data_IF_705463887414
#
_entry.id   IF_705463887414
#
_cell.length_a   1.000
_cell.length_b   1.000
_cell.length_c   1.000
_cell.angle_alpha   90.00
_cell.angle_beta   90.00
_cell.angle_gamma   90.00
#
_symmetry.space_group_name_H-M   'P 1'
#
loop_
_entity.id
_entity.type
_entity.pdbx_description
1 polymer ?
#
# COMPACT_ATOMS: atom_id res chain seq x y z
N UNK A 1 5.07 33.80 0.95
CA UNK A 1 3.70 34.26 0.96
C UNK A 1 2.60 33.09 1.34
N UNK A 2 1.99 32.71 2.66
CA UNK A 2 1.85 32.03 2.80
C UNK A 2 0.00 32.40 2.38
N UNK A 3 -0.27 31.38 1.67
CA UNK A 3 -1.99 31.63 1.31
C UNK A 3 -2.54 30.99 2.01
N UNK A 4 -3.66 32.48 2.40
CA UNK A 4 -4.33 32.12 4.15
C UNK A 4 -5.52 31.00 2.97
N UNK A 5 -5.38 29.33 3.55
CA UNK A 5 -6.32 28.52 3.35
C UNK A 5 -7.16 29.26 3.94
N UNK A 6 -8.47 29.24 3.18
CA UNK A 6 -10.37 30.17 3.43
C UNK A 6 -10.32 28.85 4.48
N UNK A 7 -11.28 29.36 5.38
CA UNK A 7 -11.98 29.11 6.21
C UNK A 7 -13.07 27.83 5.53
N UNK A 8 -13.34 27.81 4.94
CA UNK A 8 -14.12 26.86 4.05
C UNK A 8 -13.49 25.74 3.33
N UNK A 9 -12.36 26.27 3.09
CA UNK A 9 -11.03 24.74 2.63
C UNK A 9 -10.79 24.25 3.57
N UNK A 10 -10.84 24.78 5.21
CA UNK A 10 -10.07 24.61 6.28
C UNK A 10 -11.16 23.17 6.93
N UNK A 11 -12.53 23.45 7.14
CA UNK A 11 -13.73 22.88 7.79
C UNK A 11 -13.68 22.02 6.37
N UNK A 12 -13.74 21.69 5.05
CA UNK A 12 -13.95 20.66 4.18
C UNK A 12 -12.70 19.80 4.38
N UNK A 13 -11.47 20.27 4.39
CA UNK A 13 -10.43 19.60 4.57
C UNK A 13 -10.70 18.48 5.88
N UNK A 14 -11.08 19.06 7.43
CA UNK A 14 -11.41 18.81 8.51
C UNK A 14 -12.05 17.35 8.75
N UNK A 15 -13.11 17.72 8.09
CA UNK A 15 -14.38 16.64 8.03
C UNK A 15 -14.04 15.52 6.75
N UNK A 16 -13.17 15.67 5.95
CA UNK A 16 -12.76 14.64 5.28
C UNK A 16 -11.78 13.78 5.94
N UNK A 17 -10.61 14.04 6.93
CA UNK A 17 -10.15 13.59 7.48
C UNK A 17 -10.62 12.89 8.90
N UNK A 18 -12.05 13.71 9.64
CA UNK A 18 -12.58 12.68 10.33
C UNK A 18 -13.26 11.65 9.71
N UNK A 19 -13.75 12.00 8.71
CA UNK A 19 -14.44 10.53 7.84
C UNK A 19 -13.38 9.44 7.59
N UNK A 20 -11.87 9.82 7.29
CA UNK A 20 -11.11 8.94 7.03
C UNK A 20 -10.59 8.03 8.02
N UNK A 21 -10.45 9.02 8.70
CA UNK A 21 -9.88 8.18 10.46
C UNK A 21 -11.28 7.09 11.17
N UNK A 22 -12.37 8.00 11.09
CA UNK A 22 -13.62 6.95 11.66
C UNK A 22 -13.42 5.48 10.53
N UNK A 23 -13.52 5.77 9.07
CA UNK A 23 -13.32 4.45 8.72
C UNK A 23 -11.93 3.73 8.99
N UNK A 24 -10.69 4.08 9.16
CA UNK A 24 -9.96 3.28 9.56
C UNK A 24 -10.40 2.49 10.67
N UNK A 25 -10.53 3.48 11.59
CA UNK A 25 -11.39 2.72 12.51
C UNK A 25 -11.95 1.37 12.61
N UNK A 26 -13.26 1.66 11.62
CA UNK A 26 -14.17 0.74 11.41
C UNK A 26 -14.07 -0.37 10.60
N UNK A 27 -13.03 -0.34 9.82
CA UNK A 27 -12.60 -1.32 8.94
C UNK A 27 -11.36 -2.27 9.43
N UNK A 28 -10.72 -1.93 11.11
CA UNK A 28 -10.12 -2.23 11.75
C UNK A 28 -11.05 -3.50 12.70
N UNK A 29 -11.78 -2.39 13.20
CA UNK A 29 -12.79 -3.53 13.74
C UNK A 29 -13.65 -4.46 13.57
N UNK A 30 -14.07 -4.00 12.03
CA UNK A 30 -14.94 -4.65 11.75
C UNK A 30 -14.36 -5.53 10.16
N UNK A 31 -13.42 -5.33 9.90
CA UNK A 31 -13.34 -5.74 8.37
C UNK A 31 -14.03 -4.94 7.36
N UNK A 32 -13.42 -4.58 6.05
CA UNK A 32 -13.73 -3.46 5.29
C UNK A 32 -15.38 -4.72 4.72
N UNK A 33 -15.40 -5.66 4.34
CA UNK A 33 -16.54 -5.65 3.88
C UNK A 33 -17.89 -5.89 4.35
N UNK A 34 -17.86 -5.91 5.72
CA UNK A 34 -19.15 -5.64 7.59
C UNK A 34 -18.60 -4.13 8.01
N UNK A 35 -17.92 -3.04 6.82
CA UNK A 35 -18.47 -1.63 7.24
C UNK A 35 -19.19 -1.54 6.16
N UNK A 36 -20.32 -0.36 6.91
CA UNK A 36 -21.03 0.49 6.09
C UNK A 36 -20.82 1.75 6.01
N UNK A 37 -21.41 2.65 5.44
CA UNK A 37 -21.26 3.96 5.18
C UNK A 37 -21.82 4.34 6.11
N UNK A 38 -22.85 3.72 6.99
CA UNK A 38 -23.80 4.54 8.16
C UNK A 38 -22.99 4.37 9.01
N UNK A 39 -22.61 2.97 9.33
CA UNK A 39 -21.02 3.41 10.57
C UNK A 39 -20.26 3.68 10.74
N UNK A 40 -19.77 4.39 9.38
CA UNK A 40 -18.05 4.85 9.07
C UNK A 40 -18.55 6.55 9.71
N UNK A 41 -20.11 6.98 9.29
CA UNK A 41 -20.69 8.11 9.62
C UNK A 41 -21.23 8.20 10.35
N UNK A 42 -21.68 7.30 11.32
CA UNK A 42 -22.17 7.83 12.71
C UNK A 42 -20.84 7.88 13.78
N UNK A 43 -19.50 7.17 12.93
CA UNK A 43 -18.42 6.96 14.35
C UNK A 43 -17.93 8.45 14.01
N UNK A 44 -17.96 8.99 12.58
CA UNK A 44 -17.43 10.17 12.56
C UNK A 44 -18.51 11.40 13.06
N UNK A 45 -19.44 11.27 13.71
CA UNK A 45 -20.18 12.06 13.92
C UNK A 45 -21.02 13.13 13.77
N UNK A 46 -21.33 12.45 11.76
CA UNK A 46 -21.83 13.00 10.98
C UNK A 46 -23.00 12.23 10.14
N UNK A 47 -24.05 13.33 9.62
CA UNK A 47 -24.73 13.00 9.13
C UNK A 47 -24.20 12.08 7.43
N UNK A 48 -24.74 10.98 7.37
CA UNK A 48 -24.75 9.93 6.31
C UNK A 48 -25.18 10.84 5.08
N UNK A 49 -25.42 11.78 4.60
CA UNK A 49 -25.59 12.48 2.94
C UNK A 49 -24.37 13.41 2.91
N UNK A 50 -23.49 13.60 4.25
CA UNK A 50 -22.17 14.47 4.32
C UNK A 50 -21.34 13.22 3.60
N UNK A 51 -21.22 12.43 3.38
CA UNK A 51 -20.17 11.51 2.86
C UNK A 51 -20.38 11.41 1.34
N UNK A 52 -21.21 11.79 0.81
CA UNK A 52 -21.13 11.89 -0.72
C UNK A 52 -20.54 13.20 -0.91
N UNK A 53 -20.39 14.44 -0.39
CA UNK A 53 -19.44 15.53 -0.77
C UNK A 53 -18.23 15.68 -0.26
N UNK A 54 -17.63 14.13 -0.38
CA UNK A 54 -16.42 13.70 0.08
C UNK A 54 -15.93 12.59 -1.08
N UNK A 55 -16.41 11.56 -0.78
CA UNK A 55 -16.19 9.81 -1.67
C UNK A 55 -17.14 9.77 -2.03
N UNK A 56 -17.09 8.96 -3.35
CA UNK A 56 -17.83 8.11 -3.73
C UNK A 56 -19.08 7.28 -3.25
N UNK A 57 -17.72 6.48 -2.42
CA UNK A 57 -17.68 5.05 -1.84
C UNK A 57 -16.95 4.77 -0.94
N UNK A 58 -17.60 3.67 0.00
CA UNK A 58 -16.14 2.89 1.04
C UNK A 58 -14.74 2.36 0.27
N UNK A 59 -14.82 2.08 -1.05
CA UNK A 59 -13.62 1.81 -1.71
C UNK A 59 -12.96 2.71 -2.07
N UNK A 60 -13.22 3.92 -2.34
CA UNK A 60 -12.58 5.29 -2.33
C UNK A 60 -12.01 5.49 -0.80
N UNK A 61 -12.70 5.71 -0.46
CA UNK A 61 -12.29 6.23 0.99
C UNK A 61 -11.04 4.89 1.40
N UNK A 62 -10.75 3.55 1.29
CA UNK A 62 -9.99 2.52 1.43
C UNK A 62 -8.94 2.58 0.70
N UNK A 63 -9.13 3.10 -0.37
CA UNK A 63 -7.80 3.47 -1.35
C UNK A 63 -7.20 5.05 -1.24
N UNK A 64 -8.23 5.75 -0.66
CA UNK A 64 -7.73 7.09 -0.03
C UNK A 64 -6.59 6.80 1.27
N UNK A 65 -7.39 5.71 2.42
CA UNK A 65 -6.21 4.97 3.47
C UNK A 65 -4.77 4.57 2.77
N UNK A 66 -5.04 3.88 1.87
CA UNK A 66 -4.08 3.08 1.42
C UNK A 66 -3.00 3.98 0.70
N UNK A 67 -3.39 5.28 -0.30
CA UNK A 67 -2.71 5.79 -0.85
C UNK A 67 -1.34 7.07 0.32
N UNK A 68 -2.07 7.37 1.16
CA UNK A 68 -1.87 7.95 2.46
C UNK A 68 -0.73 7.13 2.83
N UNK A 69 -1.09 5.75 3.27
CA UNK A 69 -0.14 4.83 3.81
C UNK A 69 1.20 4.67 2.92
N UNK A 70 1.01 4.56 1.73
CA UNK A 70 2.07 4.94 0.46
C UNK A 70 2.68 5.82 0.88
N UNK A 71 2.57 7.12 0.50
CA UNK A 71 3.31 8.28 0.81
C UNK A 71 4.06 8.20 2.41
N UNK A 72 3.61 7.58 3.28
CA UNK A 72 4.44 7.48 4.72
C UNK A 72 5.77 6.50 4.44
N UNK A 73 5.02 5.10 3.53
CA UNK A 73 6.42 4.93 2.93
C UNK A 73 7.22 5.61 2.25
N UNK A 74 6.96 6.27 0.99
CA UNK A 74 7.86 7.22 0.19
C UNK A 74 8.41 8.20 1.34
N UNK A 75 7.96 9.04 2.28
CA UNK A 75 8.79 9.95 2.80
C UNK A 75 10.06 8.97 3.92
N UNK A 76 9.75 7.66 4.33
CA UNK A 76 10.34 6.86 5.05
C UNK A 76 11.42 6.24 4.36
N UNK A 77 11.64 5.68 2.83
CA UNK A 77 12.59 5.94 2.16
C UNK A 77 13.63 6.88 1.79
N UNK A 78 13.16 8.09 1.54
CA UNK A 78 13.70 9.42 0.69
C UNK A 78 14.28 10.10 1.87
N UNK A 79 14.10 9.57 3.45
CA UNK A 79 14.60 10.14 4.34
C UNK A 79 15.60 9.29 4.74
N UNK A 80 15.77 7.73 4.45
CA UNK A 80 17.26 7.16 4.18
C UNK A 80 18.10 7.58 3.28
N UNK A 81 18.71 8.23 3.50
CA UNK A 81 19.65 9.62 2.66
C UNK A 81 20.70 8.97 1.89
N UNK A 82 21.36 7.60 2.96
CA UNK A 82 22.50 6.80 2.90
C UNK A 82 22.35 5.47 1.88
N UNK A 83 21.42 5.72 1.41
CA UNK A 83 21.11 4.17 0.71
C UNK A 83 21.41 4.47 -0.64
N UNK A 84 22.68 4.00 -1.28
CA UNK A 84 23.06 3.81 -2.68
C UNK A 84 23.10 2.89 -3.69
N UNK A 85 22.19 1.65 -2.58
CA UNK A 85 21.60 0.42 -3.60
C UNK A 85 20.82 0.41 -3.98
N UNK A 86 19.90 0.17 -5.51
CA UNK A 86 18.79 -0.17 -5.57
C UNK A 86 17.93 -1.72 -4.89
N UNK A 87 19.03 -2.54 -4.47
CA UNK A 87 18.65 -3.68 -3.64
C UNK A 87 18.21 -3.48 -2.46
N UNK A 88 19.03 -2.46 -1.52
CA UNK A 88 18.59 -1.78 -0.17
C UNK A 88 17.01 -0.98 -0.14
N UNK A 89 17.22 -0.11 -1.59
CA UNK A 89 16.17 0.33 -1.29
C UNK A 89 15.05 -0.04 -1.72
N UNK A 90 14.90 -1.52 -2.64
CA UNK A 90 13.86 -2.03 -2.41
C UNK A 90 13.71 -3.04 -1.21
N UNK A 91 14.27 -3.76 -0.44
CA UNK A 91 14.51 -4.39 0.50
C UNK A 91 13.77 -3.16 1.70
N UNK A 92 14.33 -2.15 1.80
CA UNK A 92 13.40 -1.20 2.47
C UNK A 92 12.22 -0.59 2.33
N UNK A 93 11.85 -0.45 1.32
CA UNK A 93 10.39 -0.26 0.79
C UNK A 93 9.10 -1.51 1.12
N UNK A 94 10.17 -2.58 0.92
CA UNK A 94 9.13 -3.88 1.31
C UNK A 94 9.03 -3.71 2.54
N UNK A 95 10.20 -3.72 3.30
CA UNK A 95 9.71 -4.15 4.94
C UNK A 95 8.94 -3.06 5.44
N UNK A 96 8.90 -1.81 5.12
CA UNK A 96 8.35 -0.59 5.50
C UNK A 96 6.96 -0.91 4.65
N UNK A 97 6.23 -0.96 3.82
CA UNK A 97 5.14 -1.91 3.62
C UNK A 97 4.50 -2.67 3.74
N UNK A 98 5.53 -3.94 4.59
CA UNK A 98 5.06 -4.82 5.60
C UNK A 98 4.88 -4.65 6.93
N UNK A 99 5.51 -3.43 7.47
CA UNK A 99 4.81 -3.03 8.47
C UNK A 99 3.52 -2.04 8.74
N UNK A 100 3.75 -1.61 7.66
CA UNK A 100 2.49 -0.82 7.58
C UNK A 100 1.45 -1.15 7.51
N UNK A 101 1.23 -2.79 6.60
CA UNK A 101 0.03 -3.30 6.20
C UNK A 101 -0.31 -4.50 7.43
N UNK A 102 1.00 -4.72 8.27
CA UNK A 102 0.80 -5.75 9.62
C UNK A 102 -0.16 -4.40 10.68
N UNK A 103 0.22 -3.27 10.61
CA UNK A 103 -0.41 -2.37 11.46
C UNK A 103 -1.88 -1.78 10.79
N UNK A 104 -1.99 -1.83 9.56
CA UNK A 104 -3.54 -1.56 8.97
C UNK A 104 -3.62 -2.80 8.31
N UNK A 105 -4.11 -4.06 8.86
CA UNK A 105 -4.48 -5.31 8.38
C UNK A 105 -5.62 -4.89 7.50
N UNK A 106 -6.73 -3.65 7.28
CA UNK A 106 -7.71 -3.89 6.42
C UNK A 106 -6.92 -3.14 5.28
N UNK A 107 -6.27 -2.72 5.02
CA UNK A 107 -5.75 -2.61 3.40
C UNK A 107 -5.14 -3.78 2.82
N UNK A 108 -4.80 -5.01 3.23
CA UNK A 108 -4.76 -5.96 2.75
C UNK A 108 -5.39 -6.82 1.51
N UNK A 109 -6.25 -6.86 1.70
CA UNK A 109 -7.29 -7.37 0.17
C UNK A 109 -6.84 -6.47 -0.65
N UNK A 110 -6.14 -5.28 -0.66
CA UNK A 110 -5.86 -4.61 -1.86
C UNK A 110 -4.50 -5.18 -2.36
N UNK A 111 -3.61 -5.68 -1.99
CA UNK A 111 -2.73 -6.58 -2.08
C UNK A 111 -3.05 -7.82 -2.71
N UNK A 112 -4.20 -8.96 -2.14
CA UNK A 112 -4.48 -9.77 -2.56
C UNK A 112 -5.63 -9.73 -3.94
N UNK A 113 -6.70 -8.57 -4.07
CA UNK A 113 -6.98 -9.18 -5.11
C UNK A 113 -6.59 -8.78 -6.25
N UNK A 114 -5.90 -8.86 -7.09
CA UNK A 114 -4.82 -8.49 -7.60
C UNK A 114 -4.98 -9.94 -8.62
N UNK A 115 -5.66 -11.58 -7.76
CA UNK A 115 -5.33 -12.51 -8.19
C UNK A 115 -6.63 -12.78 -9.04
N UNK A 116 -6.97 -12.87 -10.54
CA UNK A 116 -8.23 -12.80 -11.38
C UNK A 116 -9.15 -14.45 -10.77
N UNK A 117 -9.26 -15.22 -9.52
CA UNK A 117 -9.60 -16.04 -8.90
C UNK A 117 -10.76 -15.98 -7.97
N UNK A 118 -11.47 -14.98 -7.82
CA UNK A 118 -12.68 -14.89 -6.94
C UNK A 118 -13.71 -14.53 -7.48
N UNK A 119 -14.51 -16.06 -7.33
CA UNK A 119 -16.41 -15.83 -7.68
C UNK A 119 -16.96 -15.19 -6.73
N UNK A 120 -16.50 -13.72 -6.01
CA UNK A 120 -16.90 -13.25 -5.39
C UNK A 120 -17.18 -11.67 -5.70
N UNK A 121 -18.59 -11.47 -5.73
CA UNK A 121 -18.42 -9.55 -6.54
C UNK A 121 -18.14 -8.51 -5.82
N UNK A 122 -17.38 -8.70 -4.68
CA UNK A 122 -16.97 -7.74 -4.16
C UNK A 122 -15.38 -7.28 -4.42
N UNK A 123 -14.77 -7.55 -5.94
CA UNK A 123 -13.71 -7.39 -5.97
C UNK A 123 -13.68 -5.76 -6.40
N UNK A 124 -12.22 -5.14 -5.78
CA UNK A 124 -11.18 -3.81 -5.71
C UNK A 124 -11.44 -3.76 -7.46
N UNK A 125 -11.89 -2.97 -7.94
CA UNK A 125 -11.30 -2.98 -9.37
C UNK A 125 -9.66 -3.02 -9.31
N UNK A 126 -9.03 -3.57 -10.49
CA UNK A 126 -7.83 -3.41 -10.52
C UNK A 126 -6.95 -2.24 -11.08
N UNK A 127 -8.13 -1.38 -11.67
CA UNK A 127 -7.94 0.10 -11.52
C UNK A 127 -7.90 1.21 -10.32
N UNK A 128 -8.01 0.61 -9.25
CA UNK A 128 -8.04 1.14 -7.80
C UNK A 128 -6.79 0.64 -7.32
N UNK A 129 -5.58 0.53 -7.99
CA UNK A 129 -4.51 0.52 -7.69
C UNK A 129 -3.81 1.57 -6.27
N UNK A 130 -3.30 1.12 -4.95
CA UNK A 130 -2.73 2.18 -4.23
C UNK A 130 -1.64 2.89 -4.89
N UNK A 131 -0.65 2.93 -5.90
CA UNK A 131 0.43 2.91 -5.80
C UNK A 131 1.54 2.19 -5.74
N UNK A 132 1.55 0.72 -4.98
CA UNK A 132 2.73 -0.16 -4.33
C UNK A 132 3.22 -0.69 -5.28
N UNK A 133 2.91 -0.85 -6.14
CA UNK A 133 3.10 -1.95 -7.87
C UNK A 133 4.45 -0.88 -8.27
N UNK A 134 3.76 -0.10 -8.80
CA UNK A 134 4.58 1.30 -9.31
C UNK A 134 5.78 1.77 -8.50
N UNK A 135 5.55 2.31 -7.26
CA UNK A 135 7.26 2.59 -6.41
C UNK A 135 7.74 1.48 -6.44
N UNK A 136 7.32 0.10 -6.25
CA UNK A 136 8.61 -1.09 -6.72
C UNK A 136 9.37 -1.22 -7.86
N UNK A 137 8.28 -0.88 -8.79
CA UNK A 137 8.83 -0.96 -10.55
C UNK A 137 9.73 -0.16 -10.84
N UNK A 138 9.39 1.33 -10.42
CA UNK A 138 10.54 2.09 -10.61
C UNK A 138 11.57 2.05 -9.61
N UNK A 139 11.83 0.94 -8.54
CA UNK A 139 12.92 1.02 -7.69
C UNK A 139 13.72 0.05 -8.72
N UNK A 140 12.69 -0.48 -9.22
CA UNK A 140 13.56 -2.26 -10.05
C UNK A 140 14.06 -1.48 -11.25
N UNK A 141 13.47 -0.89 -12.12
CA UNK A 141 13.86 -0.09 -13.16
C UNK A 141 15.15 0.58 -12.98
N UNK A 142 14.99 1.29 -12.30
CA UNK A 142 16.54 1.98 -12.15
C UNK A 142 17.50 1.11 -11.68
N UNK A 143 17.05 -0.03 -10.60
CA UNK A 143 17.98 -0.54 -10.51
C UNK A 143 18.79 -1.54 -11.73
N UNK A 144 17.83 -2.08 -12.65
CA UNK A 144 18.44 -2.55 -13.70
C UNK A 144 19.03 -1.59 -14.63
N UNK A 145 19.10 -0.19 -14.75
CA UNK A 145 19.49 0.64 -15.52
C UNK A 145 21.05 0.90 -14.86
N UNK A 146 21.14 1.03 -13.81
CA UNK A 146 22.42 0.81 -12.90
C UNK A 146 22.97 0.04 -13.12
N UNK A 147 22.77 -1.55 -13.40
CA UNK A 147 23.48 -2.68 -14.27
C UNK A 147 23.47 -3.72 -12.59
N UNK A 148 22.41 -2.79 -11.53
CA UNK A 148 22.15 -3.62 -10.13
C UNK A 148 21.73 -4.68 -10.04
N UNK A 149 20.77 -4.59 -11.02
CA UNK A 149 19.53 -5.70 -11.34
C UNK A 149 19.87 -6.15 -12.56
N UNK A 150 19.50 -7.31 -12.80
CA UNK A 150 19.90 -8.32 -14.10
C UNK A 150 19.03 -7.77 -15.22
N UNK A 151 18.94 -7.48 -16.47
CA UNK A 151 18.24 -6.86 -17.33
C UNK A 151 17.66 -7.78 -18.22
N UNK A 152 17.75 -9.03 -18.17
CA UNK A 152 17.32 -10.40 -18.87
C UNK A 152 16.07 -10.50 -18.48
N UNK A 153 15.32 -10.01 -17.17
CA UNK A 153 13.72 -10.02 -17.30
C UNK A 153 13.22 -8.78 -17.19
N UNK A 154 12.37 -9.33 -17.45
CA UNK A 154 10.94 -7.80 -17.71
C UNK A 154 10.87 -6.89 -16.39
N UNK A 155 10.91 -5.81 -16.01
CA UNK A 155 10.97 -5.61 -15.09
C UNK A 155 9.59 -5.23 -14.04
N UNK A 156 8.60 -5.81 -14.86
CA UNK A 156 7.29 -6.07 -14.60
C UNK A 156 6.84 -7.66 -13.75
N UNK A 157 7.97 -8.10 -14.30
CA UNK A 157 8.17 -9.79 -14.25
C UNK A 157 8.25 -10.02 -12.61
N UNK A 158 9.39 -9.28 -12.62
CA UNK A 158 10.11 -8.96 -11.12
C UNK A 158 8.96 -8.34 -10.30
N UNK A 159 8.28 -7.30 -10.55
CA UNK A 159 7.26 -6.26 -9.30
C UNK A 159 6.30 -7.38 -9.45
N UNK A 160 5.83 -7.96 -10.29
CA UNK A 160 4.89 -9.20 -9.70
C UNK A 160 5.13 -10.04 -9.06
N UNK A 161 6.39 -10.42 -9.06
CA UNK A 161 6.98 -11.58 -7.94
C UNK A 161 7.23 -10.47 -6.43
N UNK A 162 7.59 -9.78 -6.64
CA UNK A 162 7.15 -8.45 -5.13
C UNK A 162 6.13 -8.63 -4.91
N UNK A 163 5.35 -8.21 -5.73
CA UNK A 163 3.40 -8.26 -5.13
C UNK A 163 3.41 -9.83 -4.32
N UNK A 164 3.71 -10.90 -4.99
CA UNK A 164 3.24 -12.06 -5.02
C UNK A 164 3.51 -12.48 -3.81
N UNK A 165 4.86 -11.46 -3.13
CA UNK A 165 5.25 -12.05 -1.90
C UNK A 165 4.29 -11.52 -1.20
N UNK A 166 3.40 -10.57 -0.68
CA UNK A 166 2.40 -10.21 0.01
C UNK A 166 1.37 -10.91 0.00
N UNK A 167 0.77 -11.66 -1.23
CA UNK A 167 0.06 -12.64 -1.46
C UNK A 167 -0.02 -13.56 -0.72
N UNK A 168 0.97 -14.30 -0.91
CA UNK A 168 1.64 -15.69 -0.60
C UNK A 168 2.03 -15.95 1.58
N UNK A 169 2.10 -14.23 1.73
CA UNK A 169 2.50 -14.66 3.11
C UNK A 169 0.84 -14.03 4.13
N UNK A 170 0.02 -13.03 3.17
CA UNK A 170 -1.01 -13.33 3.85
C UNK A 170 -2.09 -14.64 4.10
N UNK A 171 -1.60 -15.27 3.10
CA UNK A 171 -2.28 -16.67 3.29
C UNK A 171 -0.79 -18.05 3.96
N UNK A 172 0.07 -17.46 4.07
CA UNK A 172 0.79 -18.56 5.16
C UNK A 172 0.90 -18.81 6.58
N UNK A 173 1.13 -20.38 6.69
CA UNK A 173 1.02 -20.76 8.06
C UNK A 173 1.81 -21.33 9.03
N UNK A 174 3.17 -20.33 8.53
CA UNK A 174 4.57 -20.60 9.30
C UNK A 174 4.49 -19.79 10.36
N UNK A 175 4.91 -20.35 11.48
CA UNK A 175 5.00 -19.49 12.48
C UNK A 175 5.85 -18.84 12.67
N UNK A 176 5.84 -17.50 11.60
CA UNK A 176 6.74 -16.58 11.89
C UNK A 176 6.05 -15.29 12.21
N UNK A 177 6.78 -14.33 12.50
CA UNK A 177 5.57 -13.04 11.80
C UNK A 177 5.48 -12.59 10.16
N UNK A 178 4.65 -11.70 10.22
CA UNK A 178 4.45 -11.13 8.44
C UNK A 178 5.61 -10.43 8.30
N UNK A 179 5.85 -9.75 8.66
CA UNK A 179 7.13 -8.98 8.40
C UNK A 179 8.80 -9.87 8.10
N UNK A 180 8.52 -10.79 9.21
CA UNK A 180 9.64 -11.28 8.79
C UNK A 180 9.48 -12.50 7.57
N UNK A 181 8.38 -12.91 7.77
CA UNK A 181 7.99 -13.53 6.09
C UNK A 181 8.30 -12.80 4.91
N UNK A 182 7.78 -11.89 4.86
CA UNK A 182 8.17 -11.21 3.69
C UNK A 182 9.73 -10.51 3.46
N UNK A 183 10.30 -10.08 4.77
CA UNK A 183 11.62 -9.75 4.75
C UNK A 183 12.46 -11.33 4.12
N UNK A 184 12.59 -12.39 4.77
CA UNK A 184 13.04 -13.52 3.99
C UNK A 184 13.02 -13.87 2.47
N UNK A 185 11.71 -13.71 2.15
CA UNK A 185 11.07 -13.74 0.21
C UNK A 185 11.70 -12.83 -0.23
N UNK A 186 11.74 -11.46 0.37
CA UNK A 186 12.21 -10.66 -0.61
C UNK A 186 13.76 -11.10 -0.57
N UNK A 187 14.52 -11.28 0.50
CA UNK A 187 15.86 -11.55 0.31
C UNK A 187 15.97 -12.55 -0.75
N UNK A 188 15.56 -13.81 -0.85
CA UNK A 188 15.54 -14.90 -1.73
C UNK A 188 15.32 -13.90 -2.96
N UNK A 189 14.23 -13.41 -3.38
CA UNK A 189 13.98 -12.52 -4.61
C UNK A 189 15.71 -11.66 -4.63
N UNK A 190 15.80 -10.91 -3.71
CA UNK A 190 16.66 -10.20 -4.29
C UNK A 190 18.44 -10.48 -4.80
N UNK A 191 18.39 -11.95 -4.12
CA UNK A 191 19.59 -12.86 -4.56
C UNK A 191 19.72 -13.50 -6.12
N UNK A 192 18.24 -13.57 -6.21
CA UNK A 192 18.11 -14.13 -7.46
C UNK A 192 17.93 -13.19 -8.78
N UNK A 193 17.41 -11.97 -8.62
CA UNK A 193 17.60 -10.71 -9.77
C UNK A 193 18.88 -9.36 -9.57
N UNK A 194 19.98 -10.00 -8.49
CA UNK A 194 20.86 -9.27 -8.55
C UNK A 194 21.75 -9.52 -9.98
N UNK A 195 22.78 -8.71 -10.61
CA UNK A 195 23.37 -9.13 -11.75
C UNK A 195 24.40 -9.38 -11.29
N UNK A 196 25.24 -10.81 -11.61
CA UNK A 196 26.34 -12.19 -10.88
C UNK A 196 27.56 -11.16 -11.07
N UNK A 197 27.89 -9.95 -12.01
CA UNK A 197 28.92 -9.31 -12.16
C UNK A 197 29.20 -8.65 -11.59
N UNK A 198 28.06 -7.82 -10.86
CA UNK A 198 28.06 -6.37 -9.47
C UNK A 198 28.87 -6.26 -8.43
N UNK A 199 30.59 -6.62 -8.77
CA UNK A 199 31.46 -6.70 -7.56
C UNK A 199 32.26 -5.58 -7.58
#
# INVERSE_FOLDING_TARGET
MAEKISLRKRKKFRARQTILNAAAQQFELHGFANTSIAGIMQAAGLGVGTFYNYFSSKEEVLLTLARNLREEVEKKISAANEINSSAELLELSCVCTAKLIDENRFILPLFISASEHSDKPEQIPQSLSPGFGELFEEIILHGQERGEFRSDVPTNIISEMVHSIYQTTAFSKLEISFQENIRLKVKILLDGIREKNFL
#
